data_IF_235974862560
#
_entry.id   IF_235974862560
#
_cell.length_a   1.000
_cell.length_b   1.000
_cell.length_c   1.000
_cell.angle_alpha   90.00
_cell.angle_beta   90.00
_cell.angle_gamma   90.00
#
_symmetry.space_group_name_H-M   'P 1'
#
loop_
_entity.id
_entity.type
_entity.pdbx_description
1 polymer ?
#
# COMPACT_ATOMS: atom_id res chain seq x y z
N UNK A 1 26.86 12.99 5.24
CA UNK A 1 25.25 12.45 5.07
C UNK A 1 24.60 11.92 6.56
N UNK A 2 23.96 13.05 6.73
CA UNK A 2 23.18 12.77 8.15
C UNK A 2 22.28 11.43 7.69
N UNK A 3 22.09 10.32 8.29
CA UNK A 3 20.98 9.51 8.03
C UNK A 3 19.60 10.37 8.83
N UNK A 4 18.96 10.23 7.99
CA UNK A 4 17.38 10.92 8.37
C UNK A 4 17.00 9.41 9.04
N UNK A 5 16.79 9.95 9.98
CA UNK A 5 16.02 9.38 11.35
C UNK A 5 14.72 9.70 10.86
N UNK A 6 14.21 8.03 11.04
CA UNK A 6 12.64 8.03 10.05
C UNK A 6 12.13 8.51 11.41
N UNK A 7 11.19 9.52 10.75
CA UNK A 7 10.49 10.18 11.67
C UNK A 7 9.44 9.83 12.48
N UNK A 8 9.34 9.28 13.11
CA UNK A 8 8.48 8.44 14.15
C UNK A 8 7.23 9.26 13.09
N UNK A 9 6.19 8.57 12.93
CA UNK A 9 5.10 9.44 12.38
C UNK A 9 3.66 9.40 14.30
N UNK A 10 3.82 10.72 14.21
CA UNK A 10 3.21 11.07 15.35
C UNK A 10 1.50 10.37 15.84
N UNK A 11 1.54 9.52 16.37
CA UNK A 11 0.49 8.51 16.99
C UNK A 11 -1.11 9.16 16.50
N UNK A 12 -1.87 8.94 16.06
CA UNK A 12 -3.06 9.52 16.04
C UNK A 12 -3.91 9.09 17.45
N UNK A 13 -4.87 10.00 17.72
CA UNK A 13 -5.33 9.58 19.31
C UNK A 13 -6.82 9.80 19.30
N UNK A 14 -7.49 8.81 19.58
CA UNK A 14 -9.00 9.07 19.24
C UNK A 14 -9.56 8.64 20.78
N UNK A 15 -10.40 9.67 21.04
CA UNK A 15 -11.41 9.52 22.87
C UNK A 15 -12.68 8.38 21.83
N UNK A 16 -13.32 7.36 22.49
CA UNK A 16 -14.21 6.83 22.18
C UNK A 16 -15.33 7.38 22.71
N UNK A 17 -16.49 7.91 21.88
CA UNK A 17 -17.34 9.22 22.30
C UNK A 17 -18.73 8.42 23.35
N UNK A 18 -18.92 9.02 24.09
CA UNK A 18 -20.55 8.54 25.23
C UNK A 18 -21.35 8.75 24.52
N UNK A 19 -22.58 7.79 23.89
CA UNK A 19 -22.32 6.94 23.93
C UNK A 19 -21.71 6.03 23.14
N UNK A 20 -21.45 5.05 23.76
CA UNK A 20 -20.38 4.49 22.76
C UNK A 20 -20.98 3.75 21.42
N UNK A 21 -20.41 4.11 20.65
CA UNK A 21 -20.85 3.60 19.04
C UNK A 21 -21.45 1.76 19.33
N UNK A 22 -21.25 1.29 20.08
CA UNK A 22 -21.87 -0.28 19.92
C UNK A 22 -20.95 -1.32 18.54
N UNK A 23 -19.77 -0.79 18.51
CA UNK A 23 -19.10 -1.39 17.06
C UNK A 23 -17.82 -2.29 17.19
N UNK A 24 -17.51 -3.02 16.84
CA UNK A 24 -16.14 -3.55 16.74
C UNK A 24 -14.72 -2.69 16.50
N UNK A 25 -13.83 -2.83 17.16
CA UNK A 25 -12.51 -1.54 16.98
C UNK A 25 -12.27 -1.57 15.26
N UNK A 26 -11.74 -2.33 14.65
CA UNK A 26 -11.56 -2.51 13.12
C UNK A 26 -12.56 -1.86 12.47
N UNK A 27 -14.16 -1.85 12.49
CA UNK A 27 -15.15 -1.14 12.09
C UNK A 27 -15.12 0.67 12.50
N UNK A 28 -15.17 0.43 13.67
CA UNK A 28 -14.97 2.10 14.07
C UNK A 28 -13.55 2.73 13.74
N UNK A 29 -12.70 2.24 13.65
CA UNK A 29 -11.11 2.76 13.13
C UNK A 29 -11.39 3.15 11.59
N UNK A 30 -12.32 1.72 10.78
CA UNK A 30 -12.64 2.37 9.35
C UNK A 30 -13.71 3.48 8.98
N UNK A 31 -14.07 4.16 10.33
CA UNK A 31 -14.96 5.06 9.91
C UNK A 31 -14.29 6.54 10.17
N UNK A 32 -12.89 6.60 11.19
CA UNK A 32 -12.39 7.58 11.76
C UNK A 32 -11.29 7.68 10.79
N UNK A 33 -11.19 6.69 9.63
CA UNK A 33 -9.37 6.76 9.08
C UNK A 33 -10.14 6.00 7.63
N UNK A 34 -11.36 6.91 7.28
CA UNK A 34 -11.61 7.16 5.49
C UNK A 34 -10.69 6.74 4.84
N UNK A 35 -9.80 7.22 4.67
CA UNK A 35 -8.59 7.24 3.76
C UNK A 35 -7.98 5.91 3.85
N UNK A 36 -7.79 4.96 4.87
CA UNK A 36 -7.17 3.64 5.20
C UNK A 36 -8.36 2.66 4.39
N UNK A 37 -7.82 1.63 3.99
CA UNK A 37 -8.79 0.09 3.89
C UNK A 37 -9.24 -0.52 5.51
N UNK A 38 -10.33 -1.07 5.01
CA UNK A 38 -10.18 -2.17 6.35
C UNK A 38 -9.43 -2.89 6.80
N UNK A 39 -9.17 -3.41 6.17
CA UNK A 39 -7.80 -4.68 5.32
C UNK A 39 -6.45 -4.26 6.06
N UNK A 40 -6.19 -2.73 5.77
CA UNK A 40 -5.08 -1.94 6.37
C UNK A 40 -5.21 -1.99 7.96
N UNK A 41 -6.35 -1.37 7.83
CA UNK A 41 -6.18 -1.28 10.28
C UNK A 41 -6.26 -2.49 10.62
N UNK A 42 -6.59 -3.57 10.41
CA UNK A 42 -7.12 -4.84 10.53
C UNK A 42 -5.31 -5.28 11.14
N UNK A 43 -4.84 -5.08 9.65
CA UNK A 43 -2.91 -5.20 9.57
C UNK A 43 -2.74 -4.43 11.14
N UNK A 44 -2.85 -3.35 10.78
CA UNK A 44 -1.74 -2.48 11.44
C UNK A 44 -2.36 -3.14 13.39
N UNK A 45 -3.55 -3.50 13.81
CA UNK A 45 -4.12 -3.99 14.95
C UNK A 45 -3.75 -5.00 15.02
N UNK A 46 -3.15 -6.13 14.19
CA UNK A 46 -2.61 -7.96 14.55
C UNK A 46 -0.92 -7.34 14.83
N UNK A 47 -0.69 -6.26 14.06
CA UNK A 47 1.20 -5.32 13.81
C UNK A 47 1.13 -5.00 15.49
N UNK A 48 -0.03 -4.86 15.96
CA UNK A 48 0.42 -4.19 17.60
C UNK A 48 0.37 -2.82 17.47
N UNK A 49 0.63 -2.26 16.37
CA UNK A 49 0.72 -0.40 16.12
C UNK A 49 -1.15 0.02 16.62
N UNK A 50 -1.88 -0.62 16.57
CA UNK A 50 -2.80 0.05 17.57
C UNK A 50 -3.37 -0.59 19.07
N UNK A 51 -3.25 0.41 19.72
CA UNK A 51 -3.59 0.30 21.31
C UNK A 51 -4.48 0.69 22.09
N UNK A 52 -5.55 0.36 22.80
CA UNK A 52 -6.71 0.65 23.34
C UNK A 52 -6.36 0.47 24.76
N UNK A 53 -6.06 1.59 25.32
CA UNK A 53 -5.71 2.11 26.52
C UNK A 53 -4.44 1.83 26.99
N UNK A 54 -3.28 2.05 26.02
CA UNK A 54 -2.11 1.48 26.10
C UNK A 54 -2.04 0.21 26.07
N UNK A 55 -2.92 -0.64 25.62
CA UNK A 55 -2.65 -2.19 25.38
C UNK A 55 -2.73 -2.93 23.97
N UNK A 56 -2.48 -3.60 23.11
CA UNK A 56 -2.52 -4.39 22.40
C UNK A 56 -3.96 -4.90 22.71
N UNK A 57 -4.45 -4.41 21.23
CA UNK A 57 -5.62 -4.77 21.07
C UNK A 57 -6.17 -5.74 19.99
N UNK A 58 -7.17 -6.84 20.13
CA UNK A 58 -7.87 -7.36 18.95
C UNK A 58 -8.68 -6.66 17.65
N UNK A 59 -8.84 -7.11 16.55
CA UNK A 59 -9.32 -6.85 15.55
C UNK A 59 -11.18 -6.42 15.94
N UNK A 60 -11.38 -7.65 16.52
CA UNK A 60 -12.77 -7.94 16.79
C UNK A 60 -13.38 -7.36 18.74
N UNK A 61 -12.17 -6.36 18.78
CA UNK A 61 -12.77 -5.67 20.49
C UNK A 61 -13.86 -4.76 19.91
N UNK A 62 -14.89 -5.12 21.13
CA UNK A 62 -15.96 -4.21 20.92
C UNK A 62 -15.37 -2.56 21.76
N UNK A 63 -15.48 -1.78 20.88
CA UNK A 63 -14.99 -0.22 21.62
C UNK A 63 -16.02 0.14 22.73
N UNK A 64 -15.80 0.72 23.83
CA UNK A 64 -16.08 0.83 25.34
C UNK A 64 -15.96 2.51 25.26
N UNK A 65 -16.81 3.21 25.48
CA UNK A 65 -17.00 4.43 26.03
C UNK A 65 -16.33 5.03 26.88
N UNK A 66 -15.39 6.21 26.62
CA UNK A 66 -13.95 6.55 27.56
C UNK A 66 -12.88 5.63 27.32
N UNK A 67 -13.00 5.34 26.68
CA UNK A 67 -11.54 4.03 26.56
C UNK A 67 -10.73 5.02 25.24
N UNK A 68 -9.24 5.23 24.93
CA UNK A 68 -8.48 6.10 24.11
C UNK A 68 -8.10 5.14 23.35
N UNK A 69 -7.94 4.88 21.90
CA UNK A 69 -7.37 4.57 21.03
C UNK A 69 -6.22 5.33 20.36
N UNK A 70 -5.19 4.36 20.25
CA UNK A 70 -3.78 5.34 19.88
C UNK A 70 -3.59 4.33 18.60
N UNK A 71 -3.15 4.90 17.36
CA UNK A 71 -2.84 4.58 16.23
C UNK A 71 -1.53 4.84 15.31
N UNK A 72 -0.48 3.78 15.60
CA UNK A 72 0.69 4.27 14.72
C UNK A 72 0.60 3.61 13.35
N UNK A 73 0.43 5.20 12.14
CA UNK A 73 0.20 4.49 11.02
C UNK A 73 1.62 4.67 10.79
N UNK A 74 2.26 3.11 10.27
CA UNK A 74 3.84 3.41 9.63
C UNK A 74 3.96 3.83 8.31
N UNK A 75 4.71 4.56 8.11
CA UNK A 75 5.10 5.41 7.00
C UNK A 75 5.10 4.29 6.03
N UNK A 76 4.58 5.14 4.81
CA UNK A 76 4.48 4.43 3.20
C UNK A 76 5.57 3.98 3.20
N UNK A 77 5.83 2.59 2.82
CA UNK A 77 7.00 1.87 2.30
C UNK A 77 7.23 2.26 0.96
N UNK A 78 8.88 3.32 0.86
CA UNK A 78 9.03 3.66 -0.50
C UNK A 78 9.04 2.53 -1.56
N UNK A 79 7.97 1.97 -2.27
CA UNK A 79 7.47 1.07 -3.54
C UNK A 79 8.67 1.74 -4.52
N UNK A 80 10.17 2.48 -4.38
CA UNK A 80 11.02 2.38 -5.51
C UNK A 80 10.53 1.08 -6.43
N UNK A 81 10.09 0.97 -7.58
CA UNK A 81 10.07 0.19 -8.60
C UNK A 81 11.50 0.40 -9.37
N UNK A 82 11.89 -1.02 -9.18
CA UNK A 82 12.88 -0.73 -9.91
C UNK A 82 13.21 -1.84 -11.34
N UNK A 83 14.53 -0.87 -11.96
CA UNK A 83 14.35 -1.43 -13.63
C UNK A 83 15.10 -3.40 -13.18
N UNK A 84 14.52 -4.34 -14.10
CA UNK A 84 14.66 -5.49 -14.13
C UNK A 84 14.72 -5.73 -15.49
N UNK A 85 16.27 -6.49 -15.61
CA UNK A 85 16.67 -6.68 -16.92
C UNK A 85 15.79 -8.02 -17.38
N UNK A 86 14.29 -8.35 -17.81
CA UNK A 86 13.34 -8.99 -18.11
C UNK A 86 13.48 -9.47 -19.86
N UNK A 87 13.37 -10.15 -20.35
CA UNK A 87 13.07 -10.33 -21.80
C UNK A 87 11.48 -9.60 -21.97
N UNK A 88 11.37 -8.93 -23.17
CA UNK A 88 9.92 -8.27 -23.53
C UNK A 88 10.13 -8.74 -24.81
N UNK A 89 8.67 -9.64 -25.37
CA UNK A 89 8.24 -9.77 -26.90
C UNK A 89 7.77 -8.15 -27.27
N UNK A 90 8.12 -7.43 -28.05
CA UNK A 90 7.83 -6.65 -28.47
C UNK A 90 7.04 -6.65 -29.81
N UNK A 91 5.84 -6.93 -29.89
CA UNK A 91 5.25 -6.25 -31.08
C UNK A 91 5.25 -5.08 -32.07
N UNK A 92 5.15 -4.50 -30.91
CA UNK A 92 5.25 -2.75 -31.72
C UNK A 92 5.83 -1.76 -30.83
N UNK A 93 6.93 -0.75 -31.42
CA UNK A 93 7.41 0.12 -30.56
C UNK A 93 7.38 1.25 -31.67
N UNK A 94 7.14 2.49 -30.96
CA UNK A 94 7.52 3.90 -31.46
C UNK A 94 7.65 5.43 -30.10
N UNK A 95 8.20 5.82 -30.52
CA UNK A 95 7.93 7.29 -29.35
C UNK A 95 6.76 7.20 -28.60
N UNK A 96 5.51 7.31 -28.95
CA UNK A 96 4.31 7.24 -27.94
C UNK A 96 3.58 5.86 -27.58
N UNK A 97 4.24 4.59 -28.17
CA UNK A 97 3.13 3.42 -27.67
C UNK A 97 4.38 2.15 -27.95
N UNK A 98 4.01 1.75 -27.10
CA UNK A 98 4.74 0.14 -26.58
C UNK A 98 3.44 -0.81 -26.82
N UNK A 99 3.94 -2.06 -27.37
CA UNK A 99 2.84 -3.27 -27.47
C UNK A 99 3.54 -4.31 -27.68
N UNK A 100 3.44 -4.82 -26.03
CA UNK A 100 4.26 -6.16 -25.72
C UNK A 100 2.97 -7.36 -25.41
N UNK A 101 3.94 -8.04 -26.03
CA UNK A 101 2.73 -9.99 -26.42
C UNK A 101 3.57 -10.10 -24.78
N UNK A 102 2.30 -9.97 -23.64
CA UNK A 102 2.82 -10.61 -22.12
C UNK A 102 2.99 -12.35 -21.90
N UNK A 103 4.16 -12.89 -21.85
CA UNK A 103 3.47 -14.24 -21.46
C UNK A 103 2.82 -14.45 -20.19
N UNK A 104 1.94 -15.45 -20.09
CA UNK A 104 1.01 -15.79 -19.68
C UNK A 104 1.98 -16.21 -18.21
N UNK A 105 1.54 -15.39 -17.14
CA UNK A 105 2.07 -16.21 -15.57
C UNK A 105 3.04 -15.17 -15.24
N UNK A 106 3.49 -13.94 -16.36
CA UNK A 106 4.33 -12.46 -15.84
C UNK A 106 3.37 -11.43 -15.18
N UNK A 107 3.65 -11.27 -13.83
CA UNK A 107 2.58 -10.14 -13.12
C UNK A 107 3.24 -8.51 -13.75
N UNK A 108 1.75 -7.91 -14.01
CA UNK A 108 2.04 -6.74 -14.82
C UNK A 108 2.13 -5.50 -13.94
N UNK A 109 2.10 -5.79 -12.23
CA UNK A 109 2.46 -4.55 -11.37
C UNK A 109 2.72 -5.08 -10.23
N UNK A 110 3.88 -4.90 -9.30
CA UNK A 110 4.46 -5.28 -8.01
C UNK A 110 2.82 -5.22 -7.22
N UNK A 111 2.65 -6.69 -6.69
CA UNK A 111 1.69 -7.18 -5.98
C UNK A 111 2.43 -7.40 -4.67
N UNK A 112 1.47 -8.11 -3.36
CA UNK A 112 1.47 -8.42 -2.91
C UNK A 112 2.36 -9.96 -2.71
N UNK A 113 3.69 -10.30 -2.35
CA UNK A 113 4.05 -11.39 -2.64
C UNK A 113 5.05 -11.88 -4.01
N UNK A 114 4.61 -10.03 -5.09
CA UNK A 114 5.51 -10.53 -5.86
C UNK A 114 6.22 -8.93 -6.35
N UNK A 115 7.21 -8.43 -5.40
CA UNK A 115 7.58 -7.12 -5.10
C UNK A 115 8.42 -6.80 -6.51
N UNK A 116 8.84 -7.74 -7.34
CA UNK A 116 9.88 -7.50 -8.61
C UNK A 116 9.10 -8.15 -9.50
N UNK A 117 9.99 -8.51 -10.67
CA UNK A 117 9.95 -9.58 -11.91
C UNK A 117 8.80 -9.26 -12.36
N UNK A 118 8.32 -8.04 -12.41
CA UNK A 118 6.90 -8.19 -13.13
C UNK A 118 6.92 -6.94 -14.25
N UNK A 119 6.43 -7.05 -15.22
CA UNK A 119 5.95 -6.40 -16.49
C UNK A 119 6.88 -4.72 -16.64
N UNK A 120 6.08 -4.62 -15.52
CA UNK A 120 6.71 -3.01 -15.44
C UNK A 120 8.22 -2.80 -15.16
N UNK A 121 8.50 -3.69 -14.27
CA UNK A 121 10.03 -3.45 -13.64
C UNK A 121 11.21 -3.87 -15.11
N UNK A 122 10.56 -5.09 -16.21
CA UNK A 122 10.72 -4.84 -17.35
C UNK A 122 11.23 -3.90 -18.30
N UNK A 123 9.59 -3.20 -18.52
CA UNK A 123 9.44 -2.42 -19.12
C UNK A 123 10.25 -0.84 -18.71
N UNK A 124 10.72 -0.70 -17.35
CA UNK A 124 11.07 0.60 -16.88
C UNK A 124 12.67 0.02 -17.49
N UNK A 125 13.34 -1.09 -17.20
CA UNK A 125 14.47 -1.60 -17.75
C UNK A 125 14.68 -1.03 -19.27
N UNK A 126 13.55 -1.92 -20.21
CA UNK A 126 13.52 -1.22 -22.02
C UNK A 126 13.57 0.30 -22.10
N UNK A 127 12.38 0.85 -21.29
CA UNK A 127 12.53 2.12 -21.60
C UNK A 127 12.63 2.65 -20.06
N UNK A 128 13.45 3.56 -20.17
CA UNK A 128 13.59 4.24 -18.54
C UNK A 128 12.89 5.75 -18.39
N UNK A 129 12.13 5.91 -19.64
CA UNK A 129 11.37 7.35 -19.67
C UNK A 129 10.03 7.29 -18.69
N UNK A 130 9.77 5.90 -18.74
CA UNK A 130 8.28 5.46 -18.74
C UNK A 130 7.66 5.80 -17.03
N UNK A 131 9.38 5.63 -16.35
CA UNK A 131 9.04 6.33 -14.94
C UNK A 131 8.18 7.70 -14.69
N UNK A 132 8.17 8.69 -15.67
CA UNK A 132 7.06 9.67 -15.26
C UNK A 132 5.93 10.02 -15.54
N UNK A 133 5.30 8.56 -16.61
CA UNK A 133 4.18 8.44 -17.44
C UNK A 133 3.24 8.08 -16.38
N UNK A 134 1.91 8.71 -15.66
CA UNK A 134 0.84 8.42 -15.68
C UNK A 134 0.89 7.58 -13.71
N UNK A 135 2.73 8.50 -12.98
CA UNK A 135 2.61 8.49 -11.81
C UNK A 135 3.04 7.43 -11.09
N UNK A 136 3.86 7.84 -9.84
CA UNK A 136 4.53 6.76 -9.03
C UNK A 136 4.17 5.03 -8.97
N UNK A 137 2.97 5.46 -8.62
CA UNK A 137 2.15 3.85 -8.76
C UNK A 137 1.49 2.85 -10.04
N UNK A 138 1.67 4.14 -11.23
CA UNK A 138 1.63 2.92 -12.59
C UNK A 138 2.36 3.68 -13.57
N UNK A 139 3.62 3.59 -13.51
CA UNK A 139 3.79 4.32 -14.72
C UNK A 139 3.42 3.45 -16.11
N UNK A 140 3.16 4.55 -16.84
CA UNK A 140 2.22 4.61 -18.63
C UNK A 140 1.17 3.27 -18.87
N UNK A 141 1.48 2.33 -17.58
CA UNK A 141 0.17 1.12 -18.34
C UNK A 141 -1.47 1.87 -18.19
N UNK A 142 -2.03 1.95 -19.73
CA UNK A 142 -3.15 1.97 -20.07
C UNK A 142 -4.29 1.54 -19.59
N UNK A 143 -3.48 -0.46 -19.52
CA UNK A 143 -4.85 -1.69 -19.75
C UNK A 143 -4.03 -2.52 -18.66
N UNK A 144 -4.50 -3.50 -18.50
CA UNK A 144 -3.78 -4.45 -17.71
C UNK A 144 -4.95 -5.70 -17.99
N UNK A 145 -4.06 -6.69 -18.54
CA UNK A 145 -4.71 -8.15 -18.85
C UNK A 145 -4.11 -9.21 -17.48
N UNK A 146 -5.04 -10.16 -16.46
CA UNK A 146 -4.92 -11.20 -15.58
C UNK A 146 -3.67 -12.08 -15.70
N UNK A 147 -2.82 -12.92 -14.77
CA UNK A 147 -2.02 -13.28 -15.29
C UNK A 147 -2.44 -14.76 -15.47
#
# INVERSE_FOLDING_TARGET
MNPQKPEIPIPLLFDIPKPAPNERLDRWLATQLPQYSRSAIQRWIADGLVLVDGQAARASLKVEAGQRVTVHIPAPAETKLQAEEIPLSIVYENDDLLVVDKPAGLVVHPAPGHSGGTLVNAILHHCPDIAGVGGERRPGIVHRLDK
#
